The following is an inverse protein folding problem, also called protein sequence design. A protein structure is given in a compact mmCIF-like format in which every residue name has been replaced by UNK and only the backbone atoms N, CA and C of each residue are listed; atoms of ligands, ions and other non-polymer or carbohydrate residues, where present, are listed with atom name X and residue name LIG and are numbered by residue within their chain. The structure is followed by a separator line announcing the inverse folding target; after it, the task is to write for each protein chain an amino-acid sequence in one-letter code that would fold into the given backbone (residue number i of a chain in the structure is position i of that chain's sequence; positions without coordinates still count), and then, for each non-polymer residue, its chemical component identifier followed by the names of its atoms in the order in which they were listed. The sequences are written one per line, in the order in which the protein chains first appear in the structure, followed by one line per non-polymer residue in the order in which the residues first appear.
data_IF_871722863707
#
_entry.id   IF_871722863707
#
_cell.length_a   1.000
_cell.length_b   1.000
_cell.length_c   1.000
_cell.angle_alpha   90.00
_cell.angle_beta   90.00
_cell.angle_gamma   90.00
#
_symmetry.space_group_name_H-M   'P 1'
#
loop_
_entity.id
_entity.type
_entity.pdbx_description
1 polymer ?
#
# COMPACT_ATOMS: atom_id res chain seq x y z
N UNK A 1 -9.39 -17.62 9.44
CA UNK A 1 -10.25 -17.55 8.68
C UNK A 1 -10.67 -15.89 8.16
N UNK A 2 -11.08 -15.17 8.67
CA UNK A 2 -11.20 -13.91 8.80
C UNK A 2 -10.08 -12.81 8.16
N UNK A 3 -9.15 -13.38 8.55
CA UNK A 3 -7.46 -12.96 7.87
C UNK A 3 -7.26 -13.08 6.33
N UNK A 4 -7.68 -14.03 6.23
CA UNK A 4 -7.50 -14.62 4.51
C UNK A 4 -9.38 -14.02 3.36
N UNK A 5 -10.27 -13.74 4.78
CA UNK A 5 -11.59 -13.22 3.82
C UNK A 5 -11.18 -11.37 3.64
N UNK A 6 -10.14 -11.15 4.29
CA UNK A 6 -10.01 -9.76 4.56
C UNK A 6 -9.08 -9.31 3.28
N UNK A 7 -7.94 -10.10 3.52
CA UNK A 7 -6.78 -10.17 2.00
C UNK A 7 -7.79 -10.31 0.57
N UNK A 8 -8.40 -10.81 0.68
CA UNK A 8 -9.65 -11.78 -0.75
C UNK A 8 -10.08 -10.60 -1.12
N UNK A 9 -10.60 -9.67 -0.21
CA UNK A 9 -11.87 -8.62 -0.70
C UNK A 9 -10.81 -6.99 -0.80
N UNK A 10 -9.70 -7.23 0.04
CA UNK A 10 -8.92 -6.31 -0.29
C UNK A 10 -8.01 -6.74 -1.53
N UNK A 11 -7.98 -7.65 -2.25
CA UNK A 11 -7.43 -7.84 -3.57
C UNK A 11 -8.56 -7.81 -4.34
N UNK A 12 -10.09 -8.55 -4.08
CA UNK A 12 -10.98 -7.33 -5.25
C UNK A 12 -10.92 -6.36 -5.15
N UNK A 13 -10.78 -5.24 -4.34
CA UNK A 13 -11.22 -3.79 -4.53
C UNK A 13 -9.85 -3.58 -5.35
N UNK A 14 -8.51 -3.83 -5.26
CA UNK A 14 -7.07 -3.49 -5.98
C UNK A 14 -7.47 -3.34 -7.30
N UNK A 15 -7.56 -4.95 -7.72
CA UNK A 15 -8.32 -5.40 -8.92
C UNK A 15 -9.44 -4.42 -9.63
N UNK A 16 -10.33 -3.74 -8.50
CA UNK A 16 -11.45 -3.45 -9.82
C UNK A 16 -12.48 -3.96 -10.01
N UNK A 17 -12.82 -5.40 -9.63
CA UNK A 17 -13.42 -6.43 -9.51
C UNK A 17 -14.64 -5.80 -8.90
N UNK A 18 -14.42 -5.34 -7.69
CA UNK A 18 -15.37 -4.38 -6.62
C UNK A 18 -15.59 -2.93 -7.62
N UNK A 19 -16.74 -2.71 -8.32
CA UNK A 19 -16.64 -1.40 -8.60
C UNK A 19 -16.75 -0.14 -7.55
N UNK A 20 -16.22 0.82 -7.59
CA UNK A 20 -16.15 2.35 -7.04
C UNK A 20 -17.81 2.61 -6.63
N UNK A 21 -18.14 3.09 -5.35
CA UNK A 21 -19.11 3.36 -5.19
C UNK A 21 -20.34 2.08 -5.28
N UNK A 22 -20.10 1.10 -5.49
CA UNK A 22 -20.71 -0.05 -5.20
C UNK A 22 -21.46 -0.57 -3.73
N UNK A 23 -22.31 -1.07 -3.46
CA UNK A 23 -22.45 -1.46 -2.58
C UNK A 23 -22.40 -2.76 -2.13
N UNK A 24 -21.63 -3.07 -1.27
CA UNK A 24 -21.13 -4.57 -0.88
C UNK A 24 -21.78 -5.46 0.04
N UNK A 25 -22.38 -6.40 -0.79
CA UNK A 25 -23.25 -6.97 -0.40
C UNK A 25 -22.88 -7.95 0.25
N UNK A 26 -23.34 -8.61 1.94
CA UNK A 26 -22.10 -9.42 2.63
C UNK A 26 -22.69 -11.01 2.18
N UNK A 27 -23.85 -11.06 1.76
CA UNK A 27 -24.34 -12.61 1.34
C UNK A 27 -23.90 -13.02 -0.04
N UNK A 28 -24.15 -12.11 -0.72
CA UNK A 28 -23.02 -12.30 -2.54
C UNK A 28 -21.83 -12.62 -2.07
N UNK A 29 -20.85 -11.66 -1.44
CA UNK A 29 -19.40 -11.66 -0.94
C UNK A 29 -19.12 -12.98 -0.75
N UNK A 30 -19.94 -13.56 0.82
CA UNK A 30 -19.97 -14.93 1.25
C UNK A 30 -19.92 -15.85 0.33
N UNK A 31 -21.02 -15.92 -0.34
CA UNK A 31 -21.23 -16.99 -1.65
C UNK A 31 -20.41 -16.91 -2.41
N UNK A 32 -19.83 -15.88 -3.08
CA UNK A 32 -18.02 -15.59 -4.13
C UNK A 32 -17.15 -16.22 -3.14
N UNK A 33 -17.38 -16.11 -2.14
CA UNK A 33 -15.27 -16.47 -1.01
C UNK A 33 -15.61 -17.82 -0.54
N UNK A 34 -17.24 -18.68 -0.81
CA UNK A 34 -17.46 -19.71 0.10
C UNK A 34 -17.00 -19.74 1.44
N UNK A 35 -17.61 -18.56 2.45
CA UNK A 35 -17.69 -18.62 3.36
C UNK A 35 -19.09 -18.31 4.21
N UNK A 36 -19.19 -18.11 5.37
CA UNK A 36 -20.40 -17.34 6.25
C UNK A 36 -20.36 -16.13 6.61
N UNK A 37 -21.02 -15.51 6.51
CA UNK A 37 -21.63 -14.08 6.26
C UNK A 37 -20.81 -13.58 7.42
N UNK A 38 -20.43 -14.10 8.67
CA UNK A 38 -19.91 -13.42 9.60
C UNK A 38 -18.14 -12.87 9.51
N UNK A 39 -17.45 -13.64 8.99
CA UNK A 39 -15.65 -13.19 8.52
C UNK A 39 -15.59 -12.15 7.53
N UNK A 40 -17.08 -12.05 6.66
CA UNK A 40 -17.20 -10.79 5.55
C UNK A 40 -18.05 -9.75 6.51
N UNK A 41 -18.54 -9.77 7.16
CA UNK A 41 -19.04 -8.79 8.13
C UNK A 41 -17.39 -8.22 9.08
N UNK A 42 -16.88 -8.97 9.50
CA UNK A 42 -15.82 -8.66 10.11
C UNK A 42 -14.94 -8.10 9.50
N UNK A 43 -14.34 -8.39 7.70
CA UNK A 43 -13.33 -8.47 7.09
C UNK A 43 -13.53 -6.41 6.75
N UNK A 44 -15.32 -6.53 6.54
CA UNK A 44 -15.69 -4.79 5.43
C UNK A 44 -15.71 -3.56 6.60
N UNK A 45 -16.15 -4.38 7.89
CA UNK A 45 -15.81 -3.95 8.98
C UNK A 45 -14.20 -3.12 9.50
N UNK A 46 -13.09 -3.72 9.54
CA UNK A 46 -12.22 -3.71 9.61
C UNK A 46 -11.40 -2.98 8.05
N UNK A 47 -11.78 -3.31 6.79
CA UNK A 47 -11.56 -2.35 5.38
C UNK A 47 -12.22 -0.80 5.84
N UNK A 48 -13.40 -0.76 6.43
CA UNK A 48 -13.89 0.80 7.01
C UNK A 48 -13.12 1.53 7.86
N UNK A 49 -12.56 0.68 9.18
CA UNK A 49 -11.28 1.56 10.13
C UNK A 49 -10.35 2.15 8.82
N UNK A 50 -9.98 1.52 7.97
CA UNK A 50 -8.60 1.72 7.19
C UNK A 50 -9.45 2.94 5.83
N UNK A 51 -10.74 2.94 6.01
CA UNK A 51 -11.35 4.30 4.94
C UNK A 51 -11.19 3.56 3.35
N UNK A 52 -11.20 2.16 2.92
CA UNK A 52 -11.02 2.08 2.07
C UNK A 52 -12.68 1.51 1.34
N UNK A 53 -13.21 1.29 2.87
CA UNK A 53 -15.36 1.06 2.72
C UNK A 53 -15.41 2.05 3.17
N UNK A 54 -16.99 2.26 3.52
CA UNK A 54 -17.53 3.28 3.97
C UNK A 54 -18.88 2.97 4.47
N UNK A 55 -19.53 3.19 5.69
CA UNK A 55 -20.00 2.43 6.18
C UNK A 55 -21.26 3.00 6.81
N UNK A 56 -22.42 2.84 5.55
CA UNK A 56 -23.46 3.93 5.54
C UNK A 56 -24.95 3.30 6.23
N UNK A 57 -25.52 4.08 7.21
CA UNK A 57 -26.60 3.94 7.87
C UNK A 57 -27.43 3.30 7.22
N UNK A 58 -28.05 2.46 7.15
CA UNK A 58 -29.30 1.57 5.70
C UNK A 58 -28.59 1.21 4.28
N UNK A 59 -27.84 1.58 3.85
CA UNK A 59 -27.03 1.32 3.23
C UNK A 59 -26.56 0.38 3.35
N UNK A 60 -25.59 -0.06 4.31
CA UNK A 60 -24.68 -0.94 4.31
C UNK A 60 -23.28 0.03 4.03
N UNK A 61 -22.31 -1.35 3.69
CA UNK A 61 -20.89 -0.96 3.36
C UNK A 61 -21.20 -0.85 1.83
N UNK A 62 -19.80 0.25 1.37
CA UNK A 62 -20.22 0.72 0.10
C UNK A 62 -18.43 0.85 0.01
N UNK A 63 -17.81 0.81 -1.16
CA UNK A 63 -16.43 0.86 -1.70
C UNK A 63 -16.11 3.02 -1.24
N UNK A 64 -15.41 3.17 -1.15
CA UNK A 64 -14.90 4.49 -0.30
C UNK A 64 -14.56 5.04 -2.54
N UNK A 65 -14.83 6.14 -2.26
CA UNK A 65 -14.40 6.99 -3.59
C UNK A 65 -13.00 7.04 -3.81
N UNK A 66 -12.59 7.23 -4.79
CA UNK A 66 -10.77 8.05 -4.89
C UNK A 66 -10.82 9.15 -3.89
N UNK A 67 -9.43 9.12 -4.15
CA UNK A 67 -9.36 10.34 -3.14
C UNK A 67 -9.21 11.73 -4.28
N UNK A 68 -9.55 12.83 -3.67
CA UNK A 68 -9.44 14.00 -4.29
C UNK A 68 -8.30 14.64 -3.86
N UNK A 69 -7.73 15.63 -4.67
CA UNK A 69 -6.44 16.26 -4.64
C UNK A 69 -6.06 16.89 -3.27
N UNK A 70 -7.21 17.64 -2.46
CA UNK A 70 -6.47 17.67 -0.73
C UNK A 70 -6.82 16.74 -0.36
N UNK A 71 -7.23 15.97 -0.06
CA UNK A 71 -7.08 14.51 0.43
C UNK A 71 -5.85 13.93 0.38
N UNK A 72 -5.26 13.97 -1.33
CA UNK A 72 -4.21 12.71 -1.89
C UNK A 72 -2.71 13.82 -0.97
N UNK A 73 -2.92 15.18 -0.85
CA UNK A 73 -1.56 16.07 -0.26
C UNK A 73 -1.99 15.89 1.40
N UNK A 74 -2.84 15.86 1.73
CA UNK A 74 -2.91 14.89 3.45
C UNK A 74 -2.22 13.80 3.49
N UNK A 75 -2.43 12.58 2.68
CA UNK A 75 -2.27 11.23 3.07
C UNK A 75 -0.77 11.86 2.37
N UNK A 76 -0.11 12.60 1.76
CA UNK A 76 1.32 12.56 1.51
C UNK A 76 1.95 13.53 2.21
N UNK A 77 1.76 14.54 3.07
CA UNK A 77 1.73 15.29 4.33
C UNK A 77 2.09 13.86 5.45
N UNK A 78 0.99 13.76 5.88
CA UNK A 78 1.24 12.28 6.90
C UNK A 78 2.31 11.17 6.95
N UNK A 79 2.70 10.92 5.18
CA UNK A 79 3.58 10.08 4.53
C UNK A 79 4.93 10.78 5.29
N UNK A 80 5.08 11.46 4.84
CA UNK A 80 6.55 12.65 5.18
C UNK A 80 6.89 12.28 6.20
N UNK A 81 5.80 12.77 7.54
CA UNK A 81 5.96 12.64 8.95
C UNK A 81 6.14 11.69 9.43
N UNK A 82 5.60 10.69 9.35
CA UNK A 82 5.86 8.87 9.60
C UNK A 82 6.91 8.30 9.34
N UNK A 83 7.04 8.19 7.92
CA UNK A 83 8.28 7.20 6.91
C UNK A 83 9.72 8.07 7.07
N UNK A 84 9.46 9.15 7.17
CA UNK A 84 10.89 9.93 7.21
C UNK A 84 11.61 9.85 8.52
N UNK A 85 10.98 9.67 9.36
CA UNK A 85 10.74 9.90 11.01
C UNK A 85 11.58 8.26 11.07
N UNK A 86 10.41 6.99 10.67
CA UNK A 86 11.01 5.55 10.74
C UNK A 86 12.21 5.31 10.07
N UNK A 87 12.19 6.05 8.79
CA UNK A 87 13.33 5.15 8.06
C UNK A 87 14.64 5.67 8.87
N UNK A 88 14.68 7.09 9.55
CA UNK A 88 15.76 7.57 10.02
C UNK A 88 16.12 6.99 11.70
N UNK A 89 15.15 6.39 12.49
CA UNK A 89 14.99 5.56 13.15
C UNK A 89 15.22 4.01 12.87
N UNK A 90 15.23 3.09 11.27
CA UNK A 90 15.77 2.00 11.46
C UNK A 90 17.35 2.49 10.78
N UNK A 91 17.62 3.61 10.38
CA UNK A 91 18.97 3.55 10.10
C UNK A 91 19.72 3.58 11.20
N UNK A 92 19.01 4.26 12.71
CA UNK A 92 19.62 4.11 13.77
C UNK A 92 19.80 3.01 14.78
N UNK A 93 18.97 2.23 14.50
CA UNK A 93 18.76 0.85 15.18
C UNK A 93 19.36 -0.17 13.93
N UNK A 94 19.60 0.11 12.77
CA UNK A 94 20.02 -0.57 11.72
C UNK A 94 20.96 -1.87 12.49
N UNK A 95 21.17 -2.97 12.17
CA UNK A 95 21.56 -4.15 11.96
C UNK A 95 21.27 -5.12 10.65
N UNK A 96 23.21 -6.08 10.61
CA UNK A 96 23.15 -6.44 9.27
C UNK A 96 21.84 -7.47 8.90
N UNK A 97 21.02 -8.01 10.00
CA UNK A 97 19.83 -8.81 9.45
C UNK A 97 18.80 -7.66 9.26
N UNK A 98 18.75 -6.65 9.35
CA UNK A 98 17.57 -5.32 8.68
C UNK A 98 18.28 -5.07 7.19
N UNK A 99 19.13 -4.99 7.06
CA UNK A 99 19.49 -4.50 5.94
C UNK A 99 19.21 -5.66 4.93
N UNK A 100 19.32 -7.33 5.60
CA UNK A 100 19.21 -8.50 4.78
C UNK A 100 17.86 -8.35 4.40
N UNK A 101 17.23 -8.32 5.24
CA UNK A 101 15.45 -8.22 5.21
C UNK A 101 14.95 -7.03 4.02
N UNK A 102 15.66 -6.38 4.07
CA UNK A 102 15.12 -5.26 3.22
C UNK A 102 15.53 -5.65 2.20
N UNK A 103 16.89 -5.72 1.43
CA UNK A 103 17.01 -6.29 0.64
C UNK A 103 16.47 -7.49 -0.39
N UNK A 104 15.78 -8.63 0.33
CA UNK A 104 14.93 -9.68 0.49
C UNK A 104 13.56 -8.69 0.03
N UNK A 105 12.80 -8.08 0.64
CA UNK A 105 11.57 -7.49 0.11
C UNK A 105 11.88 -6.83 -1.18
N UNK A 106 13.01 -6.06 -1.38
CA UNK A 106 13.46 -5.04 -2.76
C UNK A 106 13.35 -6.08 -3.88
N UNK A 107 14.52 -7.54 -3.48
CA UNK A 107 14.17 -8.50 -4.75
C UNK A 107 12.77 -9.09 -5.06
N UNK A 108 12.02 -9.22 -3.96
CA UNK A 108 10.32 -9.50 -4.42
C UNK A 108 9.56 -9.19 -4.81
N UNK A 109 10.06 -7.00 -4.95
CA UNK A 109 9.56 -6.27 -5.39
C UNK A 109 10.17 -6.49 -7.15
N UNK A 110 11.01 -6.28 -7.06
CA UNK A 110 11.39 -6.39 -8.88
C UNK A 110 11.28 -7.44 -9.30
N UNK A 111 10.88 -9.00 -9.02
CA UNK A 111 10.53 -9.69 -9.30
C UNK A 111 9.23 -9.75 -10.23
N UNK A 112 8.34 -8.88 -8.91
CA UNK A 112 6.78 -8.42 -9.09
C UNK A 112 6.75 -7.80 -10.39
N UNK A 113 7.70 -6.76 -10.23
CA UNK A 113 7.62 -5.54 -11.10
C UNK A 113 7.89 -6.12 -12.75
N UNK A 114 8.85 -6.70 -12.92
CA UNK A 114 9.56 -7.62 -14.11
C UNK A 114 8.17 -8.58 -14.54
N UNK A 115 7.80 -9.19 -13.54
CA UNK A 115 6.64 -10.46 -14.32
C UNK A 115 5.69 -9.39 -14.81
N UNK A 116 5.47 -8.67 -14.26
CA UNK A 116 4.00 -7.63 -14.35
C UNK A 116 4.32 -6.74 -15.67
N UNK A 117 5.52 -6.39 -15.82
CA UNK A 117 6.07 -5.90 -17.40
C UNK A 117 5.57 -6.56 -18.15
N UNK A 118 6.11 -7.66 -18.33
CA UNK A 118 6.06 -8.97 -19.28
C UNK A 118 4.81 -9.30 -19.86
N UNK A 119 3.64 -9.41 -18.69
CA UNK A 119 2.56 -9.97 -19.06
C UNK A 119 1.43 -9.14 -19.05
N UNK A 120 1.95 -7.63 -19.23
CA UNK A 120 0.82 -6.55 -18.84
C UNK A 120 -0.56 -6.76 -20.05
N UNK A 121 -0.01 -6.86 -21.24
CA UNK A 121 -1.52 -6.39 -21.98
C UNK A 121 -2.22 -7.71 -22.16
N UNK A 122 -2.04 -9.25 -21.11
CA UNK A 122 -2.51 -10.27 -20.77
C UNK A 122 -3.41 -10.96 -19.56
N UNK A 123 -3.85 -9.73 -19.15
CA UNK A 123 -4.75 -9.98 -17.63
C UNK A 123 -3.88 -9.72 -16.64
N UNK A 124 -2.58 -8.86 -16.63
CA UNK A 124 -1.94 -8.87 -15.34
C UNK A 124 -2.47 -8.22 -13.67
N UNK A 125 -3.80 -8.54 -14.02
CA UNK A 125 -4.56 -7.75 -12.54
C UNK A 125 -3.57 -8.72 -11.10
N UNK A 126 -3.59 -10.28 -11.55
CA UNK A 126 -2.83 -10.64 -9.89
C UNK A 126 -1.53 -10.42 -10.00
N UNK A 127 -0.88 -9.54 -11.27
CA UNK A 127 0.74 -9.44 -10.83
C UNK A 127 0.86 -8.09 -10.26
N UNK A 128 -0.02 -7.42 -10.87
CA UNK A 128 -0.50 -5.86 -10.54
C UNK A 128 -0.80 -5.43 -9.29
N UNK A 129 -1.52 -6.89 -8.23
CA UNK A 129 -1.59 -7.07 -7.26
C UNK A 129 -0.21 -7.42 -6.62
N UNK A 130 0.79 -8.30 -6.88
CA UNK A 130 1.87 -9.04 -6.61
C UNK A 130 3.19 -7.67 -6.08
N UNK A 131 2.70 -6.99 -7.26
CA UNK A 131 3.56 -5.82 -7.38
C UNK A 131 3.38 -5.08 -5.86
N UNK A 132 2.01 -4.45 -6.04
CA UNK A 132 1.77 -3.63 -4.53
C UNK A 132 2.13 -4.49 -3.49
N UNK A 133 1.43 -5.94 -3.46
CA UNK A 133 2.27 -6.42 -2.08
C UNK A 133 3.70 -6.38 -1.60
N UNK A 134 4.34 -6.02 -2.34
CA UNK A 134 5.82 -6.36 -2.72
C UNK A 134 6.15 -4.92 -2.36
N UNK A 135 5.80 -4.10 -2.56
CA UNK A 135 5.96 -2.69 -2.55
C UNK A 135 5.68 -1.97 -1.60
N UNK A 136 4.63 -2.68 -0.73
CA UNK A 136 4.07 -2.49 1.02
C UNK A 136 5.00 -3.24 1.95
N UNK A 137 5.46 -4.18 1.93
CA UNK A 137 6.10 -4.95 2.15
C UNK A 137 7.79 -4.24 2.07
N UNK A 138 8.41 -3.85 1.33
CA UNK A 138 9.09 -2.52 1.57
C UNK A 138 9.37 -1.57 2.65
N UNK A 139 7.98 -1.04 2.40
CA UNK A 139 8.19 0.19 3.35
C UNK A 139 7.30 -0.95 5.05
N UNK A 140 6.90 -1.67 5.29
CA UNK A 140 6.92 -2.56 6.24
C UNK A 140 8.06 -2.94 7.05
N UNK A 141 8.87 -3.73 6.25
CA UNK A 141 10.48 -3.91 6.68
C UNK A 141 10.73 -2.56 7.42
N UNK A 142 10.79 -1.61 7.22
CA UNK A 142 11.23 -0.15 7.76
C UNK A 142 10.63 -0.19 8.90
N UNK A 143 9.14 0.13 8.67
CA UNK A 143 8.49 0.61 10.14
C UNK A 143 8.97 -0.91 11.11
N UNK A 144 8.97 -2.39 10.71
CA UNK A 144 9.65 -2.69 11.99
C UNK A 144 10.86 -3.12 12.62
N UNK A 145 11.68 -2.18 11.65
CA UNK A 145 13.45 -2.18 12.60
C UNK A 145 12.94 -0.75 13.27
N UNK A 146 12.03 0.31 13.21
CA UNK A 146 12.08 1.76 14.11
C UNK A 146 12.58 1.52 15.52
N UNK A 147 11.86 0.13 16.09
CA UNK A 147 12.07 0.10 17.73
C UNK A 147 10.75 0.73 18.34
N UNK A 148 10.17 1.24 17.57
CA UNK A 148 8.87 1.92 18.19
C UNK A 148 7.83 0.97 17.79
N UNK A 149 6.86 0.35 18.85
CA UNK A 149 5.57 -0.53 18.29
C UNK A 149 4.57 0.63 17.89
N UNK A 150 4.70 1.68 18.36
CA UNK A 150 2.85 3.10 17.94
C UNK A 150 3.61 3.20 16.49
N UNK A 151 4.67 3.50 16.40
CA UNK A 151 4.81 3.67 14.80
C UNK A 151 4.50 2.74 13.89
N UNK A 152 4.47 1.32 14.62
CA UNK A 152 4.64 -0.01 13.39
C UNK A 152 2.73 -0.02 13.50
N UNK A 153 2.38 0.41 14.33
CA UNK A 153 0.57 0.31 14.38
C UNK A 153 -0.18 1.73 13.63
N UNK A 154 0.99 2.72 13.77
CA UNK A 154 0.27 3.91 12.88
C UNK A 154 0.71 3.73 11.16
N UNK A 155 1.76 2.91 10.93
CA UNK A 155 1.40 2.42 9.19
C UNK A 155 1.36 1.58 8.99
N UNK A 156 0.37 0.95 9.62
CA UNK A 156 -0.96 -0.05 9.38
C UNK A 156 -1.86 1.11 8.59
N UNK A 157 -2.30 1.90 9.24
CA UNK A 157 -3.61 2.86 8.61
C UNK A 157 -3.02 3.75 7.75
N UNK A 158 -1.24 3.40 7.64
CA UNK A 158 -1.05 4.33 6.08
C UNK A 158 -1.17 3.58 4.71
N UNK A 159 -0.53 2.70 5.29
CA UNK A 159 -0.82 1.58 4.33
C UNK A 159 -2.12 0.93 3.23
N UNK A 160 -3.00 0.90 4.55
CA UNK A 160 -4.29 0.91 3.96
C UNK A 160 -4.90 2.08 3.02
N UNK A 161 -4.42 3.01 3.56
CA UNK A 161 -5.07 4.90 2.49
C UNK A 161 -3.52 4.57 1.21
N UNK A 162 -2.79 3.87 1.25
CA UNK A 162 -1.98 3.77 -0.28
C UNK A 162 -2.55 2.40 -1.59
N UNK A 163 -3.24 1.69 -0.83
CA UNK A 163 -4.32 1.38 -1.60
C UNK A 163 -5.26 2.03 -2.06
N UNK A 164 -5.88 3.32 -1.46
CA UNK A 164 -6.69 4.22 -2.03
C UNK A 164 -6.15 4.86 -3.43
N UNK A 165 -4.61 5.34 -3.52
CA UNK A 165 -4.13 5.59 -4.17
C UNK A 165 -3.84 5.49 -5.71
N UNK A 166 -3.72 4.43 -5.43
CA UNK A 166 -3.30 3.39 -6.41
C UNK A 166 -5.03 2.86 -7.21
N UNK A 167 -6.11 2.50 -6.35
CA UNK A 167 -7.15 2.49 -7.02
C UNK A 167 -7.84 3.78 -7.58
N UNK A 168 -7.39 5.04 -7.49
CA UNK A 168 -7.66 6.24 -8.28
C UNK A 168 -6.70 6.25 -9.35
N UNK A 169 -5.42 5.59 -9.52
CA UNK A 169 -5.40 5.67 -10.89
C UNK A 169 -5.47 4.84 -11.55
N UNK A 170 -6.07 5.67 -13.01
CA UNK A 170 -6.93 5.07 -14.31
C UNK A 170 -6.28 4.65 -15.04
N UNK A 171 -5.21 4.64 -15.15
CA UNK A 171 -3.94 3.92 -15.89
C UNK A 171 -3.49 2.81 -15.57
N UNK A 172 -3.72 2.32 -14.71
CA UNK A 172 -2.95 0.95 -13.76
C UNK A 172 -1.91 1.53 -13.27
N UNK A 173 -1.05 0.36 -12.44
CA UNK A 173 -0.21 0.76 -11.83
C UNK A 173 1.09 1.16 -13.20
N UNK A 174 1.33 2.74 -13.24
CA UNK A 174 2.13 3.24 -14.31
C UNK A 174 3.34 3.72 -13.62
N UNK A 175 3.51 3.53 -12.11
CA UNK A 175 4.82 4.07 -10.83
C UNK A 175 5.60 2.75 -10.71
N UNK A 176 5.71 1.56 -11.15
CA UNK A 176 6.31 0.64 -10.50
C UNK A 176 7.77 0.66 -10.06
N UNK A 177 8.33 0.72 -11.98
CA UNK A 177 9.31 1.08 -11.95
C UNK A 177 10.28 1.92 -11.37
N UNK A 178 9.86 3.25 -11.37
CA UNK A 178 10.08 4.29 -10.90
C UNK A 178 10.12 4.04 -9.01
N UNK A 179 8.82 3.53 -8.57
CA UNK A 179 9.22 3.19 -6.79
C UNK A 179 10.18 2.30 -6.91
N UNK A 180 10.56 1.31 -7.79
CA UNK A 180 11.62 0.22 -7.94
C UNK A 180 13.25 1.02 -7.48
N UNK A 181 13.07 2.16 -8.44
CA UNK A 181 14.25 2.35 -8.73
C UNK A 181 14.29 3.59 -7.00
N UNK A 182 13.35 4.14 -6.62
CA UNK A 182 13.59 4.88 -5.42
C UNK A 182 13.56 3.92 -4.27
N UNK A 183 13.61 2.79 -4.40
CA UNK A 183 13.43 1.79 -3.53
C UNK A 183 15.03 1.42 -3.17
N UNK A 184 15.69 1.25 -4.24
CA UNK A 184 16.98 1.04 -4.48
C UNK A 184 17.91 1.90 -3.95
N UNK A 185 17.56 3.13 -4.53
CA UNK A 185 18.23 4.54 -3.66
C UNK A 185 17.84 4.27 -1.90
N UNK A 186 16.75 4.39 -1.65
CA UNK A 186 16.58 4.15 -0.31
C UNK A 186 17.66 2.90 0.63
N UNK A 187 17.77 1.94 -0.13
CA UNK A 187 18.45 0.73 0.60
C UNK A 187 20.11 1.13 0.51
N UNK A 188 20.32 1.54 -0.79
CA UNK A 188 21.65 2.13 -1.15
C UNK A 188 22.27 3.42 -0.04
N UNK A 189 21.40 4.60 0.69
CA UNK A 189 20.72 5.31 1.54
C UNK A 189 21.13 4.58 2.73
N UNK A 190 20.40 3.80 3.23
CA UNK A 190 20.71 2.96 4.36
C UNK A 190 21.90 1.94 4.60
N UNK A 191 22.58 1.65 3.85
CA UNK A 191 23.58 1.12 3.35
C UNK A 191 24.94 2.37 3.73
N UNK A 192 24.88 3.12 4.00
CA UNK A 192 25.71 4.66 4.79
C UNK A 192 25.52 4.63 6.04
N UNK A 193 24.57 4.05 6.84
CA UNK A 193 24.64 4.08 7.98
C UNK A 193 24.38 5.39 8.49
N UNK A 194 24.38 6.57 7.62
CA UNK A 194 24.17 8.13 7.57
C UNK A 194 21.96 8.02 7.51
N UNK A 195 21.79 8.72 9.16
CA UNK A 195 20.68 9.08 9.14
C UNK A 195 19.80 9.74 8.36
N UNK A 196 20.89 11.08 7.84
CA UNK A 196 20.19 12.24 7.01
C UNK A 196 20.13 11.87 5.43
N UNK A 197 21.03 11.05 5.01
CA UNK A 197 21.19 10.23 3.88
C UNK A 197 20.00 9.54 3.48
N UNK A 198 19.45 8.53 4.50
CA UNK A 198 18.18 7.61 4.51
C UNK A 198 17.23 8.56 4.17
N UNK A 199 17.12 10.15 5.91
CA UNK A 199 15.89 10.85 5.53
C UNK A 199 15.69 11.60 4.20
N UNK A 200 16.64 12.18 3.60
CA UNK A 200 16.55 12.26 2.33
C UNK A 200 15.84 11.31 1.23
N UNK A 201 16.59 10.65 1.26
CA UNK A 201 16.21 9.23 0.53
C UNK A 201 14.58 9.04 0.18
N UNK A 202 13.97 8.83 1.49
CA UNK A 202 12.78 8.49 1.98
C UNK A 202 11.66 9.53 1.44
N UNK A 203 12.28 10.71 1.58
CA UNK A 203 11.44 11.98 1.53
C UNK A 203 11.71 12.60 -0.16
N UNK A 204 12.59 12.14 -0.43
CA UNK A 204 12.37 11.84 -1.90
C UNK A 204 11.34 11.60 -3.11
N UNK A 205 11.70 10.17 -2.51
CA UNK A 205 10.81 9.06 -2.61
C UNK A 205 8.90 9.68 -2.64
N UNK A 206 8.72 9.86 -1.42
CA UNK A 206 7.68 10.43 -1.32
C UNK A 206 6.48 11.59 -2.44
N UNK A 207 7.84 12.68 -2.56
CA UNK A 207 7.36 13.60 -2.96
C UNK A 207 7.43 13.13 -4.29
N UNK A 208 7.91 12.35 -4.75
CA UNK A 208 8.14 11.88 -6.58
C UNK A 208 6.93 11.04 -7.25
N UNK A 209 6.21 10.26 -5.79
CA UNK A 209 5.15 9.38 -5.67
C UNK A 209 3.71 10.52 -5.50
N UNK A 210 3.95 11.65 -4.79
CA UNK A 210 2.89 12.63 -4.71
C UNK A 210 2.97 13.39 -6.28
N UNK A 211 3.73 13.91 -6.79
CA UNK A 211 3.74 14.03 -8.72
C UNK A 211 3.46 13.68 -9.37
N UNK A 212 3.37 12.32 -8.83
CA UNK A 212 3.21 11.13 -9.93
C UNK A 212 1.32 11.04 -10.12
N UNK A 213 1.42 10.84 -8.48
CA UNK A 213 -0.23 10.69 -8.27
C UNK A 213 -1.22 11.94 -8.18
N UNK A 214 -0.94 13.22 -8.65
CA UNK A 214 -1.18 14.20 -9.00
C UNK A 214 -1.84 14.77 -10.44
N UNK A 215 -0.72 14.13 -11.03
CA UNK A 215 -0.99 13.44 -12.84
C UNK A 215 -2.03 12.65 -12.87
N UNK A 216 -2.03 11.56 -12.36
CA UNK A 216 -3.15 10.25 -12.23
C UNK A 216 -4.82 11.21 -11.64
N UNK A 217 -4.79 12.23 -10.80
CA UNK A 217 -5.85 12.77 -10.82
C UNK A 217 -6.28 13.77 -11.48
N UNK A 218 -7.26 13.45 -12.53
CA UNK A 218 -8.24 14.06 -13.82
C UNK A 218 -8.75 14.93 -13.33
N UNK A 219 -9.17 15.79 -13.93
CA UNK A 219 -10.04 16.96 -12.73
C UNK A 219 -11.99 16.41 -13.11
#
# INVERSE_FOLDING_TARGET
MTEHVYHALLQMLVQGVLKRGSVLRIDLLAKTLDVSPTPVREALARLATTGLVQHEARRGYTIAPPLDRKQLAELMDARRLIEVAAIGRACENGCAAFLADLEKALDTQRKAVEAYQSQKDEGGEDLAWQVMVADLRFHHTIFENTGNRFIRVMSQALSAQLHRIRQSAQAGISDDRNALEEHEEILAALRTGDRAVAERAMEKHINNVERRSELDLTD
#
